data_IF_199911326502
#
_entry.id   IF_199911326502
#
_cell.length_a   1.000
_cell.length_b   1.000
_cell.length_c   1.000
_cell.angle_alpha   90.00
_cell.angle_beta   90.00
_cell.angle_gamma   90.00
#
_symmetry.space_group_name_H-M   'P 1'
#
loop_
_entity.id
_entity.type
_entity.pdbx_description
1 polymer ?
#
# COMPACT_ATOMS: atom_id res chain seq x y z
N UNK A 1 0.61 23.85 5.26
CA UNK A 1 1.17 22.89 6.26
C UNK A 1 0.10 22.33 6.06
N UNK A 2 -0.57 20.92 5.76
CA UNK A 2 -1.06 19.72 6.44
C UNK A 2 -0.15 19.41 7.63
N UNK A 3 -0.49 19.44 8.87
CA UNK A 3 0.59 18.89 9.66
C UNK A 3 -0.29 17.66 9.98
N UNK A 4 0.76 16.48 10.11
CA UNK A 4 0.48 15.08 10.31
C UNK A 4 -0.34 15.14 11.86
N UNK A 5 -0.56 15.86 12.34
CA UNK A 5 -1.82 15.60 13.39
C UNK A 5 -3.00 15.77 12.82
N UNK A 6 -3.43 16.26 11.56
CA UNK A 6 -4.57 16.64 11.30
C UNK A 6 -5.38 15.21 10.44
N UNK A 7 -4.20 13.75 10.55
CA UNK A 7 -4.51 12.94 9.84
C UNK A 7 -4.57 11.68 10.81
N UNK A 8 -4.73 11.96 12.17
CA UNK A 8 -4.37 10.79 13.10
C UNK A 8 -3.25 10.09 13.03
N UNK A 9 -2.24 10.22 12.34
CA UNK A 9 -1.10 9.27 12.31
C UNK A 9 -0.07 9.49 13.62
N UNK A 10 -0.11 8.52 14.50
CA UNK A 10 1.20 8.68 14.90
C UNK A 10 1.88 7.13 14.48
N UNK A 11 2.79 7.94 14.22
CA UNK A 11 3.96 7.09 13.60
C UNK A 11 4.96 6.96 15.33
N UNK A 12 5.11 5.41 15.41
CA UNK A 12 6.32 4.80 16.73
C UNK A 12 7.64 5.71 16.25
N UNK A 13 8.05 6.04 17.08
CA UNK A 13 9.51 6.90 16.85
C UNK A 13 10.60 5.62 15.92
N UNK A 14 10.67 4.83 15.95
CA UNK A 14 11.01 3.33 15.22
C UNK A 14 10.77 3.39 14.09
N UNK A 15 9.51 3.56 13.45
CA UNK A 15 9.22 3.00 12.25
C UNK A 15 10.14 3.24 10.62
N UNK A 16 10.51 2.62 10.08
CA UNK A 16 11.44 2.99 9.39
C UNK A 16 10.47 4.22 7.80
N UNK A 17 11.63 4.95 7.41
CA UNK A 17 11.29 5.87 6.45
C UNK A 17 9.90 5.24 5.22
N UNK A 18 9.95 4.41 4.89
CA UNK A 18 9.07 3.28 4.21
C UNK A 18 8.09 3.22 4.71
N UNK A 19 7.87 3.01 5.72
CA UNK A 19 6.70 2.53 7.00
C UNK A 19 5.56 4.09 6.70
N UNK A 20 6.39 4.66 7.05
CA UNK A 20 5.79 5.99 7.56
C UNK A 20 5.12 6.37 6.22
N UNK A 21 5.77 6.84 5.03
CA UNK A 21 5.32 7.08 3.85
C UNK A 21 4.48 6.12 3.17
N UNK A 22 4.15 4.81 3.57
CA UNK A 22 3.54 4.06 3.03
C UNK A 22 2.04 4.40 3.83
N UNK A 23 2.04 4.82 5.30
CA UNK A 23 1.27 5.11 5.91
C UNK A 23 0.28 6.46 5.37
N UNK A 24 1.27 7.28 5.48
CA UNK A 24 0.76 8.55 4.71
C UNK A 24 -0.13 8.24 3.05
N UNK A 25 0.59 7.26 2.65
CA UNK A 25 -0.05 7.22 1.20
C UNK A 25 -1.59 6.52 1.52
N UNK A 26 -1.75 5.37 2.14
CA UNK A 26 -3.17 4.70 2.77
C UNK A 26 -3.69 5.61 3.20
N UNK A 27 -3.55 6.49 4.23
CA UNK A 27 -4.36 7.87 5.02
C UNK A 27 -4.51 8.96 3.26
N UNK A 28 -4.26 8.95 2.72
CA UNK A 28 -4.82 9.65 1.64
C UNK A 28 -5.71 9.02 0.65
N UNK A 29 -5.12 7.76 0.25
CA UNK A 29 -5.57 6.78 -0.83
C UNK A 29 -7.15 6.54 -0.29
N UNK A 30 -7.28 6.30 1.30
CA UNK A 30 -8.83 6.12 1.75
C UNK A 30 -9.72 7.42 1.69
N UNK A 31 -9.04 8.07 1.84
CA UNK A 31 -10.08 9.69 1.50
C UNK A 31 -10.23 9.92 -0.35
N UNK A 32 -8.74 9.64 -0.59
CA UNK A 32 -9.17 9.87 -2.16
C UNK A 32 -10.27 8.82 -3.23
N UNK A 33 -10.57 7.45 -2.35
CA UNK A 33 -10.94 6.84 -2.69
C UNK A 33 -12.65 6.55 -2.09
N UNK A 34 -12.72 7.38 -1.14
CA UNK A 34 -13.92 6.99 -0.07
C UNK A 34 -15.23 7.05 -1.05
N UNK A 35 -16.41 6.23 -0.59
CA UNK A 35 -17.60 6.31 -1.23
C UNK A 35 -18.15 7.32 -0.82
N UNK A 36 -18.61 8.16 -1.87
CA UNK A 36 -19.05 9.31 -1.59
C UNK A 36 -20.90 9.23 -2.26
N UNK A 37 -21.11 8.37 -2.47
CA UNK A 37 -22.79 7.80 -2.69
C UNK A 37 -24.01 7.93 -1.36
N UNK A 38 -23.10 8.12 -0.23
CA UNK A 38 -24.01 8.13 0.78
C UNK A 38 -23.28 9.51 1.28
N UNK A 39 -22.97 10.38 0.96
CA UNK A 39 -22.29 11.31 1.97
C UNK A 39 -23.76 12.86 1.55
N UNK A 40 -23.79 13.86 2.46
CA UNK A 40 -24.64 14.78 2.06
C UNK A 40 -23.96 15.84 1.19
N UNK A 41 -24.73 16.93 0.81
CA UNK A 41 -24.15 17.74 0.33
C UNK A 41 -23.13 18.61 1.51
N UNK A 42 -23.61 18.86 2.25
CA UNK A 42 -22.07 19.40 3.19
C UNK A 42 -20.97 18.37 3.04
N UNK A 43 -21.18 17.21 3.35
CA UNK A 43 -20.07 16.45 3.12
C UNK A 43 -19.15 16.41 2.25
N UNK A 44 -19.93 16.33 1.02
CA UNK A 44 -19.46 16.28 -0.26
C UNK A 44 -18.41 17.04 -0.65
N UNK A 45 -18.94 18.61 -0.31
CA UNK A 45 -18.15 19.81 0.20
C UNK A 45 -16.93 19.69 0.74
N UNK A 46 -16.91 19.09 1.89
CA UNK A 46 -15.86 19.03 2.88
C UNK A 46 -14.95 18.30 1.82
N UNK A 47 -15.72 16.96 1.58
CA UNK A 47 -14.84 16.63 0.92
C UNK A 47 -13.96 16.63 -0.14
N UNK A 48 -14.36 17.48 -1.21
CA UNK A 48 -13.91 18.18 -2.09
C UNK A 48 -12.48 19.08 -2.36
N UNK A 49 -13.16 19.80 -0.69
CA UNK A 49 -12.06 20.73 -0.69
C UNK A 49 -11.23 20.09 0.52
N UNK A 50 -11.27 19.18 0.37
CA UNK A 50 -10.06 18.40 1.26
C UNK A 50 -9.18 17.44 -0.24
N UNK A 51 -9.66 17.08 -0.90
CA UNK A 51 -9.21 16.70 -2.73
C UNK A 51 -8.56 17.64 -3.13
N UNK A 52 -9.04 18.85 -3.37
CA UNK A 52 -8.42 20.09 -3.38
C UNK A 52 -6.63 20.03 -2.94
N UNK A 53 -6.81 20.07 -1.78
CA UNK A 53 -5.58 19.95 -0.64
C UNK A 53 -4.73 19.25 -1.35
N UNK A 54 -5.17 17.62 -1.13
CA UNK A 54 -4.00 16.25 -1.64
C UNK A 54 -3.62 16.44 -3.08
N UNK A 55 -4.84 17.04 -4.38
CA UNK A 55 -4.16 17.20 -6.04
C UNK A 55 -3.14 17.74 -5.72
N UNK A 56 -2.61 18.58 -5.06
CA UNK A 56 -1.68 19.69 -4.96
C UNK A 56 -0.10 19.13 -4.67
N UNK A 57 0.11 17.80 -3.54
CA UNK A 57 1.01 17.04 -3.08
C UNK A 57 1.10 15.75 -3.81
N UNK A 58 0.25 14.85 -3.93
CA UNK A 58 -0.39 13.31 -4.26
C UNK A 58 0.95 13.18 -5.13
N UNK A 59 1.25 14.34 -6.28
CA UNK A 59 2.60 13.54 -7.21
C UNK A 59 4.03 13.72 -6.83
N UNK A 60 3.64 14.31 -5.53
CA UNK A 60 5.25 14.26 -4.74
C UNK A 60 5.22 13.28 -3.54
N UNK A 61 3.87 12.80 -3.23
CA UNK A 61 3.98 11.70 -2.71
C UNK A 61 4.25 10.37 -3.10
N UNK A 62 3.71 10.59 -4.58
CA UNK A 62 4.05 9.15 -5.52
C UNK A 62 5.74 9.32 -5.92
N UNK A 63 6.07 10.55 -6.38
CA UNK A 63 7.59 10.58 -6.47
C UNK A 63 8.00 9.88 -5.21
N UNK A 64 8.21 10.13 -4.03
CA UNK A 64 8.58 9.87 -2.71
C UNK A 64 8.68 8.23 -2.87
N UNK A 65 7.46 7.79 -2.88
CA UNK A 65 7.31 6.51 -3.15
C UNK A 65 8.36 5.80 -3.97
N UNK A 66 7.82 6.16 -5.35
CA UNK A 66 9.02 5.82 -6.43
C UNK A 66 10.38 5.87 -6.22
N UNK A 67 11.17 7.20 -5.58
CA UNK A 67 12.04 6.98 -5.29
C UNK A 67 12.90 5.55 -4.27
N UNK A 68 11.62 5.67 -3.04
CA UNK A 68 12.35 4.74 -2.13
C UNK A 68 12.50 3.32 -2.65
N UNK A 69 11.65 3.00 -3.46
CA UNK A 69 11.24 1.70 -4.38
C UNK A 69 12.47 1.40 -5.14
N UNK A 70 13.37 2.77 -5.82
CA UNK A 70 14.10 1.89 -6.40
C UNK A 70 15.26 1.87 -5.57
N UNK A 71 15.41 2.90 -4.60
CA UNK A 71 16.63 2.66 -3.52
C UNK A 71 17.11 1.81 -2.27
N UNK A 72 15.92 1.04 -2.28
CA UNK A 72 16.40 -0.47 -0.94
C UNK A 72 16.77 -1.31 -0.94
N UNK A 73 17.37 -1.55 -2.11
CA UNK A 73 18.11 -2.49 -2.97
C UNK A 73 17.29 -3.75 -3.67
N UNK A 74 16.17 -2.88 -4.05
CA UNK A 74 14.72 -3.69 -4.78
C UNK A 74 15.27 -4.54 -5.88
N UNK A 75 16.27 -4.01 -6.41
CA UNK A 75 17.30 -4.61 -7.69
C UNK A 75 18.39 -5.87 -7.09
N UNK A 76 18.97 -4.66 -6.74
CA UNK A 76 20.26 -5.48 -5.67
C UNK A 76 20.15 -6.98 -5.26
N UNK A 77 19.43 -7.28 -4.33
CA UNK A 77 18.34 -8.13 -3.90
C UNK A 77 17.79 -9.42 -4.01
N UNK A 78 16.89 -9.23 -5.45
CA UNK A 78 16.79 -10.21 -6.27
C UNK A 78 17.06 -9.56 -7.53
N UNK A 79 18.07 -10.29 -8.58
CA UNK A 79 17.89 -9.91 -9.68
C UNK A 79 17.15 -10.40 -11.13
N UNK A 80 16.05 -9.85 -11.14
CA UNK A 80 15.17 -10.68 -12.38
C UNK A 80 14.85 -9.38 -13.38
N UNK A 81 14.46 -9.81 -14.60
CA UNK A 81 13.99 -8.81 -15.59
C UNK A 81 12.42 -8.32 -15.38
N UNK A 82 11.61 -8.66 -15.02
CA UNK A 82 10.50 -7.78 -14.37
C UNK A 82 10.54 -6.79 -12.95
N UNK A 83 12.32 -7.60 -12.04
CA UNK A 83 12.07 -6.18 -10.88
C UNK A 83 13.15 -5.14 -11.85
N UNK A 84 13.86 -5.22 -13.04
CA UNK A 84 14.27 -4.60 -14.17
C UNK A 84 13.11 -3.41 -14.17
N UNK A 85 12.35 -3.86 -15.42
CA UNK A 85 11.41 -3.47 -15.76
C UNK A 85 10.18 -2.67 -15.23
N UNK A 86 9.86 -3.06 -13.92
CA UNK A 86 9.55 -2.14 -12.89
C UNK A 86 10.59 -0.79 -13.11
N UNK A 87 11.77 -1.36 -12.20
CA UNK A 87 12.35 0.55 -11.95
C UNK A 87 12.85 1.32 -13.02
N UNK A 88 12.32 0.56 -14.55
CA UNK A 88 12.43 1.85 -15.71
C UNK A 88 11.29 1.91 -15.73
N UNK A 89 10.41 1.17 -15.94
CA UNK A 89 9.10 1.83 -15.69
C UNK A 89 8.13 3.52 -14.67
N UNK A 90 9.15 2.99 -13.55
CA UNK A 90 9.05 3.92 -12.62
C UNK A 90 9.35 5.11 -12.87
N UNK A 91 10.80 4.95 -13.53
CA UNK A 91 11.73 6.04 -14.09
C UNK A 91 11.02 6.89 -15.40
N UNK A 92 10.53 5.82 -16.01
CA UNK A 92 9.87 7.02 -16.97
C UNK A 92 8.60 7.48 -16.86
N UNK A 93 7.85 6.53 -15.90
CA UNK A 93 6.50 7.73 -15.48
C UNK A 93 7.12 8.99 -14.92
N UNK A 94 8.94 9.01 -13.66
CA UNK A 94 9.24 10.10 -13.41
C UNK A 94 9.62 11.22 -14.27
N UNK A 95 10.09 10.78 -15.77
CA UNK A 95 10.39 11.56 -16.51
C UNK A 95 9.86 12.31 -17.97
N UNK A 96 8.82 11.11 -17.79
CA UNK A 96 7.86 11.42 -19.16
C UNK A 96 6.29 11.62 -18.67
N UNK A 97 6.21 11.38 -17.10
CA UNK A 97 4.69 11.35 -16.77
C UNK A 97 4.11 9.82 -16.74
N UNK A 98 4.29 9.32 -17.73
CA UNK A 98 3.90 7.65 -17.94
C UNK A 98 4.62 6.57 -18.33
N UNK A 99 4.57 5.41 -18.47
CA UNK A 99 5.20 4.65 -18.97
C UNK A 99 3.97 3.27 -20.10
N UNK A 100 5.18 2.62 -20.56
CA UNK A 100 4.51 1.81 -21.27
C UNK A 100 5.02 0.65 -21.00
N UNK A 101 3.84 -0.55 -21.10
CA UNK A 101 3.90 -1.49 -21.22
C UNK A 101 4.81 -2.11 -22.18
N UNK A 102 5.92 -2.80 -22.42
CA UNK A 102 6.66 -3.23 -23.54
C UNK A 102 6.66 -4.87 -23.17
N UNK A 103 6.54 -5.71 -24.23
CA UNK A 103 6.17 -7.35 -23.93
C UNK A 103 5.26 -7.90 -24.02
N UNK A 104 4.87 -9.52 -23.75
CA UNK A 104 3.74 -9.98 -23.50
C UNK A 104 4.14 -10.00 -21.93
N UNK A 105 2.95 -9.87 -21.11
CA UNK A 105 2.39 -10.98 -19.91
C UNK A 105 1.81 -11.52 -19.65
N UNK A 106 2.10 -12.46 -18.54
CA UNK A 106 1.33 -13.72 -18.26
C UNK A 106 0.71 -13.06 -16.80
N UNK A 107 -0.12 -13.11 -16.64
CA UNK A 107 -1.03 -12.56 -15.42
C UNK A 107 -1.37 -13.76 -14.47
N UNK A 108 -1.06 -14.34 -13.53
CA UNK A 108 -1.18 -15.86 -12.62
C UNK A 108 -2.09 -15.30 -11.42
N UNK A 109 -2.76 -15.91 -11.11
CA UNK A 109 -3.93 -15.96 -10.33
C UNK A 109 -3.90 -16.85 -9.44
N UNK A 110 -3.56 -16.66 -8.15
CA UNK A 110 -3.92 -18.17 -7.41
C UNK A 110 -4.62 -17.65 -6.26
N UNK A 111 -5.82 -18.49 -5.79
CA UNK A 111 -6.39 -18.07 -4.19
C UNK A 111 -6.16 -19.11 -3.16
N UNK A 112 -5.90 -18.91 -2.29
CA UNK A 112 -5.22 -19.79 -0.90
C UNK A 112 -6.87 -20.48 -0.43
N UNK A 113 -6.00 -21.31 0.49
CA UNK A 113 -7.28 -21.85 1.31
C UNK A 113 -8.23 -21.19 2.96
N UNK A 114 -9.32 -20.92 2.71
CA UNK A 114 -9.59 -20.02 3.69
C UNK A 114 -9.57 -20.65 5.34
N UNK A 115 -9.26 -19.29 5.65
CA UNK A 115 -8.94 -19.74 7.48
C UNK A 115 -10.16 -19.68 8.22
N UNK A 116 -10.59 -20.65 8.88
CA UNK A 116 -11.75 -20.38 9.65
C UNK A 116 -11.63 -19.61 10.68
N UNK A 117 -12.11 -18.95 11.12
CA UNK A 117 -12.17 -17.86 12.10
C UNK A 117 -12.41 -18.51 13.77
N UNK A 118 -13.54 -18.93 13.40
CA UNK A 118 -13.91 -19.89 14.56
C UNK A 118 -13.26 -20.83 15.43
N UNK A 119 -12.53 -21.09 14.87
CA UNK A 119 -11.01 -21.97 15.19
C UNK A 119 -10.08 -21.58 16.65
N UNK A 120 -10.14 -19.96 16.08
CA UNK A 120 -9.30 -19.02 17.38
C UNK A 120 -10.22 -18.38 18.08
N UNK A 121 -11.24 -18.58 18.19
CA UNK A 121 -12.20 -17.81 18.95
C UNK A 121 -11.61 -17.31 21.00
N UNK A 122 -11.51 -18.52 20.70
CA UNK A 122 -11.23 -19.16 22.63
C UNK A 122 -9.76 -18.07 22.74
N UNK A 123 -8.56 -18.64 21.94
CA UNK A 123 -7.07 -17.60 22.49
C UNK A 123 -8.11 -16.19 21.95
N UNK A 124 -8.50 -15.56 21.03
CA UNK A 124 -9.15 -14.18 20.61
C UNK A 124 -10.01 -13.98 21.84
N UNK A 125 -10.70 -14.39 22.49
CA UNK A 125 -11.22 -13.67 23.69
C UNK A 125 -10.56 -13.85 24.78
N UNK A 126 -8.81 -14.83 24.96
CA UNK A 126 -8.18 -14.52 26.25
C UNK A 126 -6.92 -13.67 25.86
N UNK A 127 -6.56 -13.65 24.34
CA UNK A 127 -5.35 -12.46 23.94
C UNK A 127 -6.00 -11.92 22.79
N UNK A 128 -7.12 -10.88 23.00
CA UNK A 128 -7.04 -10.40 21.50
C UNK A 128 -6.21 -10.05 20.43
N UNK A 129 -5.05 -9.08 20.94
CA UNK A 129 -3.89 -8.90 19.98
C UNK A 129 -3.37 -9.71 19.48
N UNK A 130 -2.44 -10.40 20.61
CA UNK A 130 -1.41 -11.25 19.81
C UNK A 130 -2.62 -12.42 19.18
N UNK A 131 -3.66 -12.76 19.23
CA UNK A 131 -4.33 -13.67 18.33
C UNK A 131 -4.77 -13.06 17.06
N UNK A 132 -4.81 -11.75 16.86
CA UNK A 132 -5.24 -11.15 15.71
C UNK A 132 -3.64 -10.96 15.33
N UNK A 133 -2.48 -10.33 15.72
CA UNK A 133 -1.34 -10.41 15.02
C UNK A 133 -0.94 -12.24 14.87
N UNK A 134 -1.18 -12.81 15.12
CA UNK A 134 -0.72 -14.25 14.42
C UNK A 134 -1.41 -15.00 13.34
N UNK A 135 -2.20 -14.40 13.38
CA UNK A 135 -3.23 -14.60 11.98
C UNK A 135 -3.01 -13.98 11.30
N UNK A 136 -2.63 -12.86 11.44
CA UNK A 136 -2.35 -11.49 10.56
C UNK A 136 -0.79 -11.73 9.39
N UNK A 137 0.00 -12.66 10.37
CA UNK A 137 1.36 -13.45 10.44
C UNK A 137 1.15 -14.50 9.35
N UNK A 138 0.17 -15.82 9.80
CA UNK A 138 0.07 -16.65 9.19
C UNK A 138 -0.73 -16.68 7.70
N UNK A 139 -1.75 -15.52 7.51
CA UNK A 139 -1.96 -15.57 6.23
C UNK A 139 -1.42 -14.64 5.34
N UNK A 140 -0.51 -14.12 6.20
CA UNK A 140 1.18 -13.23 5.63
C UNK A 140 1.85 -14.30 4.82
N UNK A 141 2.10 -14.90 5.79
CA UNK A 141 3.21 -16.19 4.84
C UNK A 141 2.75 -17.17 4.01
N UNK A 142 0.97 -17.43 4.21
CA UNK A 142 0.13 -17.73 2.81
C UNK A 142 0.48 -17.82 1.63
N UNK A 143 -0.22 -16.10 1.90
CA UNK A 143 0.37 -15.11 0.34
C UNK A 143 1.29 -15.60 -0.15
N UNK A 144 2.32 -14.95 1.02
CA UNK A 144 3.71 -15.20 0.48
C UNK A 144 4.17 -16.63 -0.81
N UNK A 145 3.61 -17.26 0.23
CA UNK A 145 4.04 -18.67 -0.65
C UNK A 145 2.71 -18.85 -2.00
N UNK A 146 1.92 -18.53 -2.14
CA UNK A 146 1.01 -18.63 -3.26
C UNK A 146 1.96 -17.12 -4.22
N UNK A 147 2.67 -16.25 -4.26
CA UNK A 147 3.51 -15.60 -4.66
C UNK A 147 4.90 -16.12 -5.63
N UNK A 148 5.44 -16.84 -4.25
CA UNK A 148 6.97 -17.37 -4.34
C UNK A 148 7.09 -18.23 -5.71
N UNK A 149 6.12 -19.41 -5.53
CA UNK A 149 5.72 -20.48 -6.20
C UNK A 149 5.37 -20.46 -8.33
N UNK A 150 5.57 -18.97 -8.14
CA UNK A 150 4.90 -18.81 -9.81
C UNK A 150 6.68 -18.66 -10.36
N UNK A 151 7.24 -19.28 -11.20
CA UNK A 151 8.51 -19.31 -12.41
C UNK A 151 7.71 -19.50 -13.59
#
# INVERSE_FOLDING_TARGET
>A
MLSAKSLNYEAGPSADVLTRVRALKNLVDAEVYKDIEQMTAYERKIHEELLQKFQRFYPDLERLINFIAISDGYVAEERSPERFLEVIMRLEREVFGTSKIRGPRVASVRVGEPKNLRDCYDTYKAQKRETVEQITLELEATVRTLVTGVS
#
